data_IF_454346980436
#
_entry.id   IF_454346980436
#
_cell.length_a   1.000
_cell.length_b   1.000
_cell.length_c   1.000
_cell.angle_alpha   90.00
_cell.angle_beta   90.00
_cell.angle_gamma   90.00
#
_symmetry.space_group_name_H-M   'P 1'
#
loop_
_entity.id
_entity.type
_entity.pdbx_description
1 polymer ?
#
# COMPACT_ATOMS: atom_id res chain seq x y z
N UNK A 1 -7.81 -26.99 -20.03
CA UNK A 1 -8.64 -25.68 -20.34
C UNK A 1 -8.37 -25.29 -21.39
N UNK A 2 -6.95 -24.84 -21.11
CA UNK A 2 -6.16 -23.75 -22.13
C UNK A 2 -6.79 -23.99 -23.71
N UNK A 3 -6.49 -24.99 -24.15
CA UNK A 3 -6.40 -25.69 -25.67
C UNK A 3 -7.94 -25.79 -26.04
N UNK A 4 -8.72 -26.17 -25.06
CA UNK A 4 -10.21 -26.44 -25.39
C UNK A 4 -11.31 -25.14 -25.18
N UNK A 5 -11.46 -24.61 -24.52
CA UNK A 5 -11.65 -23.12 -24.98
C UNK A 5 -11.42 -22.12 -25.56
N UNK A 6 -12.02 -21.79 -26.54
CA UNK A 6 -11.85 -20.27 -27.06
C UNK A 6 -11.22 -19.43 -26.35
N UNK A 7 -10.37 -18.56 -26.92
CA UNK A 7 -10.10 -17.25 -25.76
C UNK A 7 -11.15 -16.76 -25.23
N UNK A 8 -12.03 -16.05 -25.75
CA UNK A 8 -12.97 -14.74 -25.23
C UNK A 8 -13.80 -15.97 -24.24
N UNK A 9 -14.21 -17.32 -23.76
CA UNK A 9 -14.39 -17.69 -23.12
C UNK A 9 -13.66 -17.79 -21.83
N UNK A 10 -12.23 -17.92 -21.99
CA UNK A 10 -11.09 -18.03 -21.18
C UNK A 10 -11.23 -16.32 -20.27
N UNK A 11 -11.34 -15.60 -21.21
CA UNK A 11 -11.40 -14.13 -20.98
C UNK A 11 -12.70 -13.90 -20.03
N UNK A 12 -13.67 -14.14 -20.23
CA UNK A 12 -15.10 -14.40 -19.96
C UNK A 12 -14.99 -14.60 -18.26
N UNK A 13 -14.29 -16.26 -18.09
CA UNK A 13 -14.01 -16.90 -17.01
C UNK A 13 -12.79 -16.02 -16.13
N UNK A 14 -12.25 -15.85 -16.45
CA UNK A 14 -10.88 -14.57 -16.10
C UNK A 14 -11.51 -13.15 -15.46
N UNK A 15 -12.39 -12.70 -15.82
CA UNK A 15 -13.06 -11.54 -15.62
C UNK A 15 -13.72 -11.84 -14.33
N UNK A 16 -14.93 -13.53 -14.20
CA UNK A 16 -15.34 -13.73 -13.07
C UNK A 16 -14.71 -14.10 -12.26
N UNK A 17 -13.67 -14.58 -12.16
CA UNK A 17 -12.75 -15.35 -11.18
C UNK A 17 -11.78 -13.98 -10.32
N UNK A 18 -10.96 -13.82 -11.02
CA UNK A 18 -9.81 -12.73 -10.71
C UNK A 18 -9.91 -11.55 -10.78
N UNK A 19 -10.97 -10.80 -10.77
CA UNK A 19 -11.57 -9.21 -10.98
C UNK A 19 -11.91 -9.04 -9.45
N UNK A 20 -11.42 -8.54 -8.79
CA UNK A 20 -12.05 -8.22 -7.42
C UNK A 20 -12.24 -6.43 -7.38
N UNK A 21 -13.76 -6.18 -6.77
CA UNK A 21 -14.15 -4.66 -6.91
C UNK A 21 -13.14 -3.67 -5.96
N UNK A 22 -12.73 -4.55 -4.85
CA UNK A 22 -12.07 -3.72 -3.75
C UNK A 22 -9.93 -4.05 -4.37
N UNK A 23 -9.48 -2.53 -3.81
CA UNK A 23 -7.73 -2.91 -3.45
C UNK A 23 -7.77 -4.52 -3.31
N UNK A 24 -6.21 -4.99 -3.74
CA UNK A 24 -5.90 -6.38 -2.88
C UNK A 24 -5.34 -5.78 -2.44
N UNK A 25 -4.90 -6.19 -0.91
CA UNK A 25 -3.78 -6.15 0.02
C UNK A 25 -2.97 -7.41 0.19
N UNK A 26 -1.21 -6.42 0.18
CA UNK A 26 -0.42 -6.63 -0.37
C UNK A 26 0.80 -6.37 0.97
N UNK A 27 0.63 -7.79 1.59
CA UNK A 27 1.59 -7.64 3.35
C UNK A 27 0.86 -8.17 4.29
N UNK A 28 1.77 -8.17 5.09
CA UNK A 28 1.58 -8.72 6.62
C UNK A 28 0.68 -7.76 7.45
N UNK A 29 1.54 -6.72 7.13
CA UNK A 29 1.45 -5.85 8.13
C UNK A 29 0.29 -4.05 7.07
N UNK A 30 -0.61 -5.11 6.58
CA UNK A 30 -1.40 -4.20 6.15
C UNK A 30 -2.86 -3.90 6.90
N UNK A 31 -3.07 -5.25 8.04
CA UNK A 31 -3.89 -5.43 8.54
C UNK A 31 -4.01 -5.56 10.10
N UNK A 32 -2.58 -5.17 10.23
CA UNK A 32 -2.27 -4.95 11.98
C UNK A 32 -3.18 -4.07 12.24
N UNK A 33 -3.64 -3.83 13.35
CA UNK A 33 -4.60 -3.24 14.55
C UNK A 33 -3.24 -2.49 15.34
N UNK A 34 -2.47 -1.84 15.91
CA UNK A 34 -1.45 -1.44 16.42
C UNK A 34 -2.53 -0.67 18.07
N UNK A 35 -2.33 -1.65 18.47
CA UNK A 35 -3.22 -1.52 20.50
C UNK A 35 -1.55 -1.05 20.95
N UNK A 36 -1.36 0.06 21.62
CA UNK A 36 -0.40 0.61 22.45
C UNK A 36 -0.56 -0.43 22.95
N UNK A 37 0.66 -1.33 23.68
CA UNK A 37 0.78 -2.04 25.11
C UNK A 37 0.23 -1.14 25.98
N UNK A 38 -0.54 -2.02 26.77
CA UNK A 38 -1.44 -1.12 28.19
C UNK A 38 -0.05 -1.23 28.80
N UNK A 39 0.56 -0.18 28.91
CA UNK A 39 1.16 0.50 30.15
C UNK A 39 0.51 0.53 31.58
N UNK A 40 0.92 0.28 32.14
CA UNK A 40 0.09 0.13 33.70
C UNK A 40 -0.53 1.84 34.38
N UNK A 41 -0.55 2.97 33.85
CA UNK A 41 -1.01 3.99 33.80
C UNK A 41 -2.40 3.99 33.59
N UNK A 42 -3.25 3.02 33.72
CA UNK A 42 -4.50 2.84 33.73
C UNK A 42 -5.23 3.38 35.13
N UNK A 43 -4.19 4.22 36.21
CA UNK A 43 -4.86 4.84 36.96
C UNK A 43 -5.03 6.34 36.71
N UNK A 44 -4.26 6.92 35.79
CA UNK A 44 -4.50 8.08 35.13
C UNK A 44 -5.70 8.51 33.96
N UNK A 45 -6.01 7.24 33.01
CA UNK A 45 -6.96 7.92 32.32
C UNK A 45 -8.55 7.19 33.03
N UNK A 46 -8.74 8.42 33.87
CA UNK A 46 -9.95 8.75 33.67
C UNK A 46 -10.96 8.32 32.71
N UNK A 47 -11.46 7.22 33.15
CA UNK A 47 -13.10 7.09 32.40
C UNK A 47 -13.51 7.82 31.18
N UNK A 48 -12.56 7.96 30.15
CA UNK A 48 -12.88 8.98 28.54
C UNK A 48 -14.16 7.86 28.48
N UNK A 49 -15.56 8.55 27.86
CA UNK A 49 -16.40 7.24 27.65
C UNK A 49 -16.14 6.55 26.49
N UNK A 50 -16.13 5.57 25.44
CA UNK A 50 -16.11 4.98 24.45
C UNK A 50 -16.54 5.71 23.60
N UNK A 51 -15.53 7.07 22.80
CA UNK A 51 -16.57 8.00 21.75
C UNK A 51 -16.80 7.49 20.93
N UNK A 52 -18.20 8.42 21.12
CA UNK A 52 -19.46 8.15 20.42
C UNK A 52 -19.11 8.62 18.90
N UNK A 53 -17.75 9.44 19.10
CA UNK A 53 -16.83 9.71 17.77
C UNK A 53 -16.84 8.55 16.58
N UNK A 54 -16.28 7.39 17.46
CA UNK A 54 -16.01 6.06 16.57
C UNK A 54 -16.92 5.38 15.76
N UNK A 55 -18.02 5.58 16.97
CA UNK A 55 -19.36 4.79 16.50
C UNK A 55 -20.03 6.19 15.46
N UNK A 56 -19.93 7.49 15.67
CA UNK A 56 -20.20 8.20 14.31
C UNK A 56 -19.02 8.06 13.28
N UNK A 57 -17.78 8.17 13.04
CA UNK A 57 -16.88 7.71 12.24
C UNK A 57 -17.70 6.61 11.49
N UNK A 58 -17.87 5.55 12.15
CA UNK A 58 -17.82 3.84 11.95
C UNK A 58 -19.36 4.24 10.75
N UNK A 59 -20.45 5.43 11.02
CA UNK A 59 -21.27 5.71 10.72
C UNK A 59 -21.21 6.80 9.44
N UNK A 60 -20.15 7.39 9.05
CA UNK A 60 -19.96 8.17 8.08
C UNK A 60 -19.15 8.39 7.22
N UNK A 61 -17.92 6.96 7.33
CA UNK A 61 -17.27 6.39 6.38
C UNK A 61 -18.15 5.89 5.60
N UNK A 62 -19.02 5.21 5.69
CA UNK A 62 -20.10 4.56 4.87
C UNK A 62 -20.38 5.61 4.02
N UNK A 63 -20.63 7.06 4.36
CA UNK A 63 -20.64 8.07 3.21
C UNK A 63 -19.95 8.53 1.82
N UNK A 64 -18.86 7.63 1.67
CA UNK A 64 -17.72 7.76 0.66
C UNK A 64 -17.84 6.82 -0.17
N UNK A 65 -19.40 7.30 -0.74
CA UNK A 65 -19.90 6.57 -1.93
C UNK A 65 -20.08 4.98 -1.73
N UNK A 66 -20.60 4.00 -2.66
CA UNK A 66 -20.51 2.65 -2.36
C UNK A 66 -19.31 1.68 -2.92
N UNK A 67 -17.96 2.63 -3.13
CA UNK A 67 -16.45 1.66 -3.51
C UNK A 67 -15.68 2.44 -2.07
N UNK A 68 -15.91 2.94 -0.89
CA UNK A 68 -15.01 3.01 0.06
C UNK A 68 -15.54 2.39 1.07
N UNK A 69 -14.81 1.16 0.74
CA UNK A 69 -14.40 -0.02 1.82
C UNK A 69 -13.49 0.33 2.90
N UNK A 70 -14.57 0.50 4.02
CA UNK A 70 -13.74 0.42 5.59
C UNK A 70 -12.83 -0.77 5.47
N UNK A 71 -11.85 -1.20 5.07
CA UNK A 71 -11.03 -2.40 5.54
C UNK A 71 -10.61 -2.27 6.87
N UNK A 72 -11.68 -2.42 7.97
CA UNK A 72 -11.25 -2.86 9.34
C UNK A 72 -9.95 -3.52 9.46
N UNK A 73 -8.78 -3.07 10.02
CA UNK A 73 -7.53 -4.09 10.49
C UNK A 73 -7.75 -4.91 11.05
N UNK A 74 -8.68 -6.07 10.48
CA UNK A 74 -8.75 -7.60 10.20
C UNK A 74 -7.50 -8.02 9.56
N UNK A 75 -6.37 -8.53 10.78
CA UNK A 75 -5.50 -9.78 10.12
C UNK A 75 -5.48 -10.99 8.98
N UNK A 76 -7.16 -10.92 8.60
CA UNK A 76 -7.61 -11.77 7.40
C UNK A 76 -8.08 -11.00 6.43
N UNK A 77 -7.61 -10.95 5.11
CA UNK A 77 -8.01 -10.59 3.90
C UNK A 77 -9.23 -11.49 3.75
N UNK A 78 -10.06 -9.94 3.22
CA UNK A 78 -11.65 -10.59 2.70
C UNK A 78 -11.89 -11.90 2.69
N UNK A 79 -12.28 -12.83 2.40
CA UNK A 79 -13.21 -14.40 2.37
C UNK A 79 -13.08 -14.48 0.69
N UNK A 80 -13.40 -12.85 -0.22
CA UNK A 80 -13.87 -12.66 -1.08
C UNK A 80 -12.75 -12.50 -2.10
N UNK A 81 -11.59 -12.05 -1.74
CA UNK A 81 -10.57 -11.74 -2.34
C UNK A 81 -9.73 -12.65 -2.66
N UNK A 82 -9.60 -12.97 -3.93
CA UNK A 82 -8.35 -13.60 -4.28
C UNK A 82 -6.87 -13.09 -4.11
N UNK A 83 -6.03 -14.06 -3.77
CA UNK A 83 -4.14 -13.72 -3.45
C UNK A 83 -3.54 -13.71 -4.33
N UNK A 84 -2.74 -13.19 -4.40
CA UNK A 84 -1.55 -13.43 -5.63
C UNK A 84 -0.80 -14.81 -4.95
N UNK A 85 -0.97 -15.83 -3.87
CA UNK A 85 -0.97 -16.58 -3.67
C UNK A 85 -1.91 -17.83 -4.10
N UNK A 86 -3.10 -17.55 -4.94
CA UNK A 86 -3.78 -18.34 -5.26
C UNK A 86 -4.00 -19.59 -5.91
N UNK A 87 -4.28 -20.77 -5.42
CA UNK A 87 -3.38 -21.57 -6.06
C UNK A 87 -4.42 -21.91 -7.92
N UNK A 88 -4.85 -20.94 -8.07
CA UNK A 88 -5.83 -21.16 -9.40
C UNK A 88 -4.98 -20.17 -10.26
N UNK A 89 -3.56 -19.33 -9.76
CA UNK A 89 -2.46 -18.89 -10.41
C UNK A 89 -1.20 -20.05 -10.38
N UNK A 90 -1.60 -21.18 -9.59
CA UNK A 90 -0.25 -21.86 -9.54
C UNK A 90 0.34 -22.61 -10.59
N UNK A 91 1.44 -22.40 -11.35
CA UNK A 91 1.58 -23.34 -12.38
C UNK A 91 1.83 -24.37 -12.22
N UNK A 92 2.00 -25.01 -11.05
CA UNK A 92 1.85 -26.42 -10.55
C UNK A 92 0.77 -27.30 -10.52
N UNK A 93 -0.47 -26.48 -10.51
CA UNK A 93 -1.50 -26.97 -10.79
C UNK A 93 -2.55 -26.25 -11.65
N UNK A 94 -2.68 -25.68 -12.18
CA UNK A 94 -2.88 -25.19 -13.99
C UNK A 94 -2.30 -25.31 -15.09
N UNK A 95 -1.15 -25.74 -14.57
CA UNK A 95 -0.46 -25.62 -15.48
C UNK A 95 0.24 -24.07 -16.06
N UNK A 96 1.36 -24.46 -16.61
CA UNK A 96 2.20 -23.14 -16.84
C UNK A 96 1.56 -22.40 -17.80
N UNK A 97 1.20 -22.77 -18.84
CA UNK A 97 -0.10 -21.76 -20.13
C UNK A 97 -1.18 -20.39 -19.62
N UNK A 98 -1.90 -21.67 -19.08
CA UNK A 98 -2.87 -21.35 -17.89
C UNK A 98 -2.35 -19.88 -17.03
N UNK A 99 -1.68 -20.44 -15.90
CA UNK A 99 -0.83 -19.80 -15.31
C UNK A 99 -0.46 -18.21 -15.42
N UNK A 100 0.57 -18.61 -16.44
CA UNK A 100 0.61 -16.85 -17.45
C UNK A 100 0.02 -16.31 -17.92
N UNK A 101 -1.46 -16.85 -18.45
CA UNK A 101 -2.57 -15.99 -18.98
C UNK A 101 -3.40 -15.43 -18.10
N UNK A 102 -3.60 -16.33 -16.61
CA UNK A 102 -4.08 -16.19 -15.79
C UNK A 102 -3.79 -14.67 -15.04
N UNK A 103 -2.65 -15.15 -14.21
CA UNK A 103 -1.41 -14.31 -13.85
C UNK A 103 -1.22 -13.17 -14.55
N UNK A 104 -1.40 -12.85 -15.62
CA UNK A 104 -1.14 -11.53 -16.74
C UNK A 104 -2.35 -10.65 -16.81
N UNK A 105 -3.56 -11.58 -16.69
CA UNK A 105 -5.19 -10.96 -16.52
C UNK A 105 -5.34 -10.31 -15.31
N UNK A 106 -4.96 -11.34 -14.29
CA UNK A 106 -4.44 -10.53 -12.85
C UNK A 106 -4.09 -9.50 -12.55
N UNK A 107 -2.88 -9.81 -12.61
CA UNK A 107 -1.86 -8.53 -12.34
C UNK A 107 -2.71 -6.72 -13.63
N UNK A 108 -3.13 -7.54 -14.25
CA UNK A 108 -3.59 -6.33 -15.31
C UNK A 108 -4.84 -5.64 -15.44
N UNK A 109 -5.14 -6.51 -14.31
CA UNK A 109 -6.85 -5.55 -14.09
C UNK A 109 -7.67 -5.50 -12.85
N UNK A 110 -6.66 -5.56 -11.79
CA UNK A 110 -6.71 -5.57 -10.57
C UNK A 110 -6.34 -4.14 -10.12
N UNK A 111 -6.82 -3.68 -8.97
CA UNK A 111 -6.06 -2.66 -8.16
C UNK A 111 -5.12 -2.98 -7.24
N UNK A 112 -4.05 -2.86 -6.74
CA UNK A 112 -3.36 -3.43 -5.73
C UNK A 112 -2.87 -2.54 -4.55
N UNK A 113 -2.99 -2.59 -3.41
CA UNK A 113 -2.81 -1.71 -2.10
C UNK A 113 -1.79 -2.43 -1.01
N UNK A 114 -0.23 -1.92 -1.18
CA UNK A 114 1.13 -2.26 -0.92
C UNK A 114 1.32 -1.00 0.60
N UNK A 115 1.72 -1.35 1.70
CA UNK A 115 2.77 -0.59 2.49
C UNK A 115 4.09 -0.58 2.78
N UNK A 116 4.42 0.78 2.92
CA UNK A 116 5.62 0.45 2.69
C UNK A 116 6.31 0.43 4.14
N UNK A 117 5.80 -0.81 5.01
CA UNK A 117 6.31 -1.56 6.45
C UNK A 117 7.45 -2.51 5.70
N UNK A 118 8.50 -2.63 6.06
CA UNK A 118 9.59 -3.75 5.18
C UNK A 118 9.72 -4.18 4.25
N UNK A 119 10.07 -5.31 3.51
CA UNK A 119 10.62 -5.27 2.38
C UNK A 119 9.58 -5.63 1.14
N UNK A 120 8.35 -5.57 1.94
CA UNK A 120 7.19 -5.74 1.00
C UNK A 120 7.27 -5.67 -0.49
N UNK A 121 7.05 -3.82 -0.48
CA UNK A 121 7.29 -3.43 -1.71
C UNK A 121 7.93 -3.87 -2.71
N UNK A 122 9.07 -4.31 -2.30
CA UNK A 122 9.98 -4.39 -3.19
C UNK A 122 9.85 -6.26 -3.65
N UNK A 123 9.81 -6.78 -2.72
CA UNK A 123 9.45 -8.55 -2.81
C UNK A 123 8.35 -8.48 -3.61
N UNK A 124 7.25 -8.14 -3.15
CA UNK A 124 6.07 -8.30 -4.01
C UNK A 124 5.99 -7.69 -5.71
N UNK A 125 6.48 -6.11 -5.77
CA UNK A 125 6.92 -5.44 -7.11
C UNK A 125 8.03 -5.98 -8.28
N UNK A 126 8.92 -6.77 -7.61
CA UNK A 126 10.56 -6.84 -7.90
C UNK A 126 10.36 -9.00 -8.67
N UNK A 127 9.93 -9.34 -7.77
CA UNK A 127 9.66 -11.10 -7.70
C UNK A 127 9.04 -11.46 -8.93
N UNK A 128 9.21 -12.96 -9.57
CA UNK A 128 8.59 -12.98 -10.69
C UNK A 128 7.12 -14.05 -9.64
N UNK A 129 6.38 -13.98 -10.46
CA UNK A 129 5.02 -14.32 -9.73
C UNK A 129 5.29 -15.80 -9.46
N UNK A 130 5.99 -16.56 -10.41
CA UNK A 130 6.38 -18.56 -9.68
C UNK A 130 6.81 -18.31 -8.24
N UNK A 131 7.47 -17.32 -7.95
CA UNK A 131 7.79 -17.22 -6.31
C UNK A 131 7.00 -17.35 -5.32
N UNK A 132 5.57 -16.97 -5.57
CA UNK A 132 4.58 -16.91 -4.62
C UNK A 132 3.86 -18.28 -3.96
N UNK A 133 4.43 -19.25 -4.68
CA UNK A 133 4.17 -20.41 -4.62
C UNK A 133 5.06 -21.52 -3.86
N UNK A 134 5.66 -21.55 -2.77
CA UNK A 134 6.28 -22.45 -2.35
C UNK A 134 6.34 -23.79 -2.13
N UNK A 135 5.30 -24.42 -2.43
CA UNK A 135 4.99 -25.72 -2.59
C UNK A 135 5.10 -26.40 -4.04
N UNK A 136 5.38 -25.80 -4.82
CA UNK A 136 6.02 -26.72 -6.44
C UNK A 136 6.93 -27.43 -6.34
N UNK A 137 5.98 -28.66 -5.93
CA UNK A 137 6.64 -29.98 -6.17
C UNK A 137 8.21 -29.77 -5.69
N UNK A 138 8.41 -30.60 -4.70
CA UNK A 138 10.09 -30.65 -4.58
C UNK A 138 10.54 -31.45 -5.19
N UNK A 139 11.75 -30.88 -6.10
CA UNK A 139 11.77 -31.62 -7.57
C UNK A 139 11.50 -31.41 -9.01
N UNK A 140 10.67 -30.84 -8.72
CA UNK A 140 10.02 -29.56 -10.33
C UNK A 140 11.18 -28.21 -9.90
N UNK A 141 12.14 -28.04 -10.81
CA UNK A 141 12.31 -26.71 -10.77
C UNK A 141 11.45 -25.79 -10.76
N UNK A 142 11.77 -24.58 -9.98
CA UNK A 142 10.63 -23.93 -10.59
C UNK A 142 11.34 -23.00 -11.83
N UNK A 143 10.17 -23.10 -12.42
CA UNK A 143 10.82 -22.03 -13.76
C UNK A 143 9.70 -20.91 -13.58
N UNK A 144 10.94 -19.58 -13.84
CA UNK A 144 9.79 -18.30 -13.67
C UNK A 144 9.06 -18.53 -14.76
N UNK A 145 7.96 -18.09 -14.31
CA UNK A 145 6.84 -17.35 -15.60
C UNK A 145 7.28 -16.19 -16.26
N UNK A 146 8.00 -15.12 -16.50
CA UNK A 146 8.85 -14.57 -16.69
C UNK A 146 7.39 -13.33 -16.45
N UNK A 147 6.53 -13.18 -15.65
CA UNK A 147 5.93 -11.93 -15.14
C UNK A 147 6.30 -11.01 -13.52
N UNK A 148 6.80 -10.17 -13.85
CA UNK A 148 7.00 -8.98 -12.94
C UNK A 148 6.40 -8.51 -12.75
N UNK A 149 5.69 -8.37 -11.39
CA UNK A 149 4.51 -7.15 -11.56
C UNK A 149 4.41 -6.30 -11.53
N UNK A 150 5.35 -5.42 -11.07
CA UNK A 150 5.27 -3.89 -11.55
C UNK A 150 4.83 -3.79 -13.40
N UNK A 151 5.62 -4.64 -13.92
CA UNK A 151 5.48 -4.59 -15.77
C UNK A 151 3.37 -4.24 -15.82
N UNK A 152 2.80 -5.18 -15.00
CA UNK A 152 1.32 -5.55 -15.73
C UNK A 152 1.04 -4.72 -15.02
N UNK A 153 0.39 -3.98 -13.22
CA UNK A 153 -0.29 -3.65 -12.76
C UNK A 153 -0.06 -1.94 -13.15
N UNK A 154 -1.73 -1.56 -12.93
CA UNK A 154 -1.78 -0.36 -13.58
C UNK A 154 -2.81 0.81 -12.85
N UNK A 155 -3.19 0.30 -11.90
CA UNK A 155 -3.57 0.82 -11.01
C UNK A 155 -2.98 -0.11 -9.22
N UNK A 156 -1.85 1.47 -8.75
CA UNK A 156 -1.23 0.67 -6.94
C UNK A 156 -2.03 1.82 -6.47
N UNK A 157 -2.28 1.66 -5.39
CA UNK A 157 -2.27 2.23 -3.79
C UNK A 157 -1.20 1.65 -3.14
N UNK A 158 0.20 3.09 -2.37
CA UNK A 158 1.04 2.80 -1.95
C UNK A 158 0.63 3.57 -0.40
N UNK A 159 0.21 2.65 0.98
CA UNK A 159 -0.08 3.04 2.11
C UNK A 159 1.47 3.46 2.80
N UNK A 160 1.59 4.72 2.89
CA UNK A 160 2.94 5.30 4.06
C UNK A 160 2.29 4.85 5.34
N UNK A 161 2.73 4.01 6.34
CA UNK A 161 2.10 3.95 7.36
C UNK A 161 2.81 4.58 8.53
N UNK A 162 2.87 5.79 8.82
CA UNK A 162 3.20 6.58 9.72
C UNK A 162 2.89 6.25 11.41
N UNK A 163 1.44 6.12 11.76
CA UNK A 163 0.81 5.96 12.56
C UNK A 163 0.99 4.37 13.37
N UNK A 164 2.01 3.71 12.77
CA UNK A 164 2.83 2.64 12.81
C UNK A 164 3.98 2.67 14.17
N UNK A 165 4.68 4.18 13.54
CA UNK A 165 5.64 4.51 14.23
C UNK A 165 5.01 5.53 15.54
N UNK A 166 4.02 6.32 15.52
CA UNK A 166 3.61 6.71 16.52
C UNK A 166 3.20 6.17 17.79
N UNK A 167 2.57 4.66 17.13
CA UNK A 167 1.93 3.89 18.15
C UNK A 167 2.54 3.39 19.07
N UNK A 168 4.34 3.45 18.97
CA UNK A 168 5.34 3.00 19.61
C UNK A 168 5.95 4.33 19.91
N UNK A 169 5.75 5.20 19.77
CA UNK A 169 6.52 6.36 20.35
C UNK A 169 6.90 6.82 21.49
N UNK A 170 5.77 6.40 22.57
CA UNK A 170 5.70 6.73 23.84
C UNK A 170 6.66 5.76 24.72
N UNK A 171 7.43 4.94 24.13
CA UNK A 171 8.55 3.92 24.70
C UNK A 171 9.65 4.64 24.26
N UNK A 172 9.92 5.86 23.37
CA UNK A 172 11.09 6.07 22.52
C UNK A 172 10.99 7.57 23.42
N UNK A 173 10.05 8.21 24.00
CA UNK A 173 10.10 9.52 24.19
C UNK A 173 11.38 10.52 25.21
N UNK A 174 12.52 9.25 25.27
CA UNK A 174 13.96 9.59 25.53
C UNK A 174 14.80 9.48 24.42
N UNK A 175 14.38 9.16 23.46
CA UNK A 175 15.09 8.70 22.42
C UNK A 175 15.31 9.66 21.05
N UNK A 176 16.64 9.82 20.39
CA UNK A 176 17.19 10.97 19.74
C UNK A 176 15.90 10.65 18.30
N UNK A 177 16.30 11.64 17.70
CA UNK A 177 15.40 11.70 15.94
C UNK A 177 15.82 10.61 15.31
N UNK A 178 16.76 9.78 15.58
CA UNK A 178 17.34 8.51 14.77
C UNK A 178 16.22 7.65 14.30
N UNK A 179 15.31 7.37 15.36
CA UNK A 179 14.21 6.33 14.50
C UNK A 179 13.53 6.89 13.94
N UNK A 180 12.63 8.29 13.60
CA UNK A 180 11.67 8.50 12.66
C UNK A 180 12.70 8.75 11.37
N UNK A 181 14.15 9.42 11.81
CA UNK A 181 14.94 9.45 10.59
C UNK A 181 14.91 8.16 9.64
N UNK A 182 15.20 7.42 10.66
CA UNK A 182 14.97 5.90 9.83
C UNK A 182 13.81 5.08 9.28
N UNK A 183 12.91 5.53 9.78
CA UNK A 183 11.31 5.26 8.77
C UNK A 183 11.43 6.36 7.81
N UNK A 184 12.05 7.70 7.71
CA UNK A 184 11.24 8.18 6.61
C UNK A 184 12.56 7.96 5.81
N UNK A 185 13.68 7.62 5.52
CA UNK A 185 14.61 6.87 4.88
C UNK A 185 14.56 5.39 4.64
N UNK A 186 13.80 4.60 5.22
CA UNK A 186 13.00 3.42 4.95
C UNK A 186 12.02 3.36 3.94
N UNK A 187 11.20 4.28 4.06
CA UNK A 187 9.89 5.40 3.29
C UNK A 187 10.27 5.13 1.25
N UNK A 188 11.52 6.51 1.74
CA UNK A 188 12.12 6.31 0.48
C UNK A 188 12.96 5.49 -0.29
N UNK A 189 13.64 4.71 0.41
CA UNK A 189 14.39 3.70 -0.30
C UNK A 189 13.39 2.13 -0.64
N UNK A 190 12.14 2.47 -0.24
CA UNK A 190 11.31 1.00 -0.45
C UNK A 190 10.41 1.80 -1.49
N UNK A 191 9.89 3.07 -1.46
CA UNK A 191 9.28 3.75 -2.98
C UNK A 191 10.58 3.50 -3.99
N UNK A 192 11.86 4.21 -4.00
CA UNK A 192 12.80 3.86 -5.32
C UNK A 192 12.47 2.64 -5.45
N UNK A 193 12.31 1.37 -4.95
CA UNK A 193 11.70 0.15 -5.40
C UNK A 193 10.98 0.36 -6.64
N UNK A 194 9.63 1.42 -6.79
CA UNK A 194 9.40 1.77 -8.13
C UNK A 194 10.00 2.22 -9.28
N UNK A 195 10.97 2.76 -9.20
CA UNK A 195 12.01 2.94 -10.35
C UNK A 195 12.41 1.74 -11.02
N UNK A 196 12.15 1.92 -12.68
CA UNK A 196 13.09 0.93 -12.74
C UNK A 196 14.23 0.58 -13.13
N UNK A 197 15.19 0.17 -12.88
CA UNK A 197 16.89 0.30 -12.81
C UNK A 197 16.96 0.37 -14.43
N UNK A 198 16.45 0.33 -15.47
CA UNK A 198 16.98 0.54 -16.31
C UNK A 198 15.38 1.52 -17.60
N UNK A 199 15.90 2.28 -18.62
CA UNK A 199 14.50 2.73 -19.10
C UNK A 199 14.08 1.66 -20.24
N UNK A 200 12.53 1.53 -19.50
CA UNK A 200 12.58 0.43 -20.19
C UNK A 200 12.43 1.01 -22.08
N UNK A 201 12.85 -0.07 -22.72
CA UNK A 201 13.14 0.07 -24.23
C UNK A 201 11.43 0.01 -24.50
N UNK A 202 10.80 0.05 -23.98
CA UNK A 202 9.16 0.42 -24.05
C UNK A 202 8.39 1.41 -23.57
N UNK A 203 7.90 2.39 -23.71
CA UNK A 203 7.06 3.37 -22.35
C UNK A 203 6.35 2.22 -21.52
N UNK A 204 6.40 2.50 -19.94
CA UNK A 204 5.65 1.86 -18.94
C UNK A 204 4.23 2.27 -19.38
N UNK A 205 3.15 1.24 -19.28
CA UNK A 205 1.81 1.65 -19.75
C UNK A 205 1.09 2.51 -18.49
N UNK A 206 0.27 3.08 -19.01
CA UNK A 206 -0.22 4.39 -18.02
C UNK A 206 -0.30 3.33 -16.59
N UNK A 207 0.59 4.00 -15.50
CA UNK A 207 0.09 3.29 -14.40
C UNK A 207 -0.64 4.48 -13.71
N UNK A 208 -1.92 4.41 -12.71
CA UNK A 208 -2.53 5.09 -11.73
C UNK A 208 -1.79 4.48 -10.11
N UNK A 209 -1.09 6.19 -10.04
CA UNK A 209 -0.55 5.44 -8.72
C UNK A 209 -1.06 6.53 -7.38
N UNK A 210 -1.46 5.64 -6.30
CA UNK A 210 -2.68 6.81 -5.48
C UNK A 210 -1.60 6.52 -4.01
N UNK A 211 -0.70 7.46 -3.66
CA UNK A 211 -0.40 7.57 -2.61
C UNK A 211 -1.33 7.79 -0.91
N UNK A 212 -1.05 7.36 0.27
CA UNK A 212 -1.94 7.72 0.85
C UNK A 212 -0.87 7.58 2.14
N UNK A 213 -1.25 8.97 2.59
CA UNK A 213 -0.16 9.14 4.10
C UNK A 213 -1.43 8.86 5.04
N UNK A 214 -0.82 8.00 5.66
CA UNK A 214 -1.53 7.67 7.11
C UNK A 214 -0.62 7.66 8.32
N UNK A 215 -1.38 8.91 9.24
CA UNK A 215 -0.86 9.32 10.57
C UNK A 215 -1.85 9.24 11.22
N UNK A 216 -1.87 9.41 12.94
CA UNK A 216 -2.67 9.18 13.73
C UNK A 216 -1.89 10.53 14.90
N UNK A 217 -1.22 11.63 14.60
CA UNK A 217 -0.76 12.66 15.01
C UNK A 217 -1.63 13.41 16.32
N UNK A 218 -1.07 12.95 17.56
CA UNK A 218 -1.92 13.35 18.85
C UNK A 218 -1.77 14.80 19.13
N UNK A 219 -2.90 15.38 18.85
CA UNK A 219 -3.03 16.80 19.89
C UNK A 219 -2.99 16.84 21.06
N UNK A 220 -1.71 16.38 21.61
CA UNK A 220 -0.83 16.29 22.77
C UNK A 220 -0.45 17.93 23.07
N UNK A 221 -1.41 18.75 23.82
CA UNK A 221 -1.30 20.00 23.74
C UNK A 221 -0.20 20.35 25.11
N UNK A 222 -0.63 19.14 26.37
CA UNK A 222 -0.27 19.03 27.76
C UNK A 222 1.30 19.02 27.71
N UNK A 223 1.86 18.18 26.86
CA UNK A 223 3.24 17.94 26.68
C UNK A 223 4.33 18.40 25.48
N UNK A 224 3.48 19.17 24.71
CA UNK A 224 4.87 19.45 24.12
C UNK A 224 3.72 21.51 23.85
N UNK A 225 4.74 22.28 24.47
CA UNK A 225 3.69 23.79 24.04
C UNK A 225 3.65 24.56 22.97
N UNK A 226 3.76 23.51 21.75
CA UNK A 226 3.23 23.60 20.55
C UNK A 226 3.37 22.27 19.85
N UNK A 227 2.02 21.90 19.96
CA UNK A 227 1.85 20.73 19.40
C UNK A 227 1.77 20.77 17.97
N UNK A 228 1.28 21.60 17.19
CA UNK A 228 1.15 21.55 16.10
C UNK A 228 2.45 22.08 15.17
N UNK A 229 3.31 22.24 15.78
CA UNK A 229 4.89 22.48 14.97
C UNK A 229 5.36 20.90 15.36
N UNK A 230 5.10 20.00 16.25
CA UNK A 230 5.96 18.94 15.81
C UNK A 230 5.34 18.00 14.55
N UNK A 231 3.49 17.72 14.47
CA UNK A 231 2.59 17.36 13.54
C UNK A 231 3.07 17.78 12.19
N UNK A 232 3.42 19.48 11.99
CA UNK A 232 3.96 19.69 11.08
C UNK A 232 5.18 19.15 10.37
N UNK A 233 6.11 19.13 11.26
CA UNK A 233 7.88 18.59 11.30
C UNK A 233 7.42 17.85 10.52
N UNK A 234 7.11 16.50 11.52
CA UNK A 234 6.68 14.80 11.13
C UNK A 234 6.31 14.88 9.48
N UNK A 235 5.06 15.62 9.34
CA UNK A 235 4.38 15.39 7.70
C UNK A 235 5.17 16.08 6.40
N UNK A 236 5.65 17.30 6.89
CA UNK A 236 7.08 17.49 6.47
C UNK A 236 8.03 16.68 6.04
N UNK A 237 8.84 16.06 6.51
CA UNK A 237 9.58 15.06 6.85
C UNK A 237 9.04 13.97 5.66
N UNK A 238 8.04 13.44 6.00
CA UNK A 238 7.57 12.66 5.09
C UNK A 238 7.22 12.91 3.93
N UNK A 239 6.34 14.51 3.68
CA UNK A 239 6.21 14.61 2.11
C UNK A 239 7.57 14.92 1.17
N UNK A 240 8.55 15.31 2.15
CA UNK A 240 9.88 15.50 1.39
C UNK A 240 10.77 14.17 0.96
N UNK A 241 10.51 13.20 2.12
CA UNK A 241 10.77 11.81 1.91
C UNK A 241 10.10 11.11 0.55
N UNK A 242 8.54 11.47 0.33
CA UNK A 242 7.87 11.01 -1.03
C UNK A 242 8.12 12.18 -2.66
N UNK A 243 8.49 12.50 -1.99
CA UNK A 243 9.06 14.18 -3.06
C UNK A 243 9.77 13.58 -4.90
N UNK A 244 10.77 13.13 -4.27
CA UNK A 244 11.56 12.71 -5.51
C UNK A 244 10.99 11.29 -6.05
N UNK A 245 10.49 10.78 -5.34
CA UNK A 245 10.26 9.13 -6.10
C UNK A 245 8.74 9.58 -6.31
N UNK A 246 8.09 10.42 -5.90
CA UNK A 246 6.66 10.70 -7.38
C UNK A 246 7.50 11.24 -7.87
N UNK A 247 8.15 12.97 -8.23
CA UNK A 247 8.42 13.26 -9.40
C UNK A 247 9.12 12.30 -10.74
N UNK A 248 9.82 10.76 -10.19
CA UNK A 248 10.17 10.20 -11.05
C UNK A 248 9.22 9.31 -11.46
N UNK A 249 8.24 8.96 -10.79
CA UNK A 249 7.58 8.19 -11.39
C UNK A 249 6.41 9.16 -12.65
N UNK A 250 6.05 10.52 -12.27
CA UNK A 250 5.11 11.31 -12.75
C UNK A 250 6.57 11.47 -14.16
N UNK A 251 7.30 12.57 -14.42
CA UNK A 251 8.10 12.59 -14.97
C UNK A 251 8.99 11.57 -15.98
N UNK A 252 9.38 10.50 -15.49
CA UNK A 252 10.29 10.04 -16.83
C UNK A 252 9.60 8.36 -16.81
N UNK A 253 8.42 8.13 -15.94
CA UNK A 253 7.30 7.50 -15.99
C UNK A 253 5.78 7.75 -16.60
N UNK A 254 5.82 8.82 -16.72
CA UNK A 254 4.40 9.01 -17.27
C UNK A 254 2.85 8.52 -16.61
N UNK A 255 3.63 8.38 -14.92
CA UNK A 255 2.61 7.96 -14.48
C UNK A 255 1.41 8.88 -14.10
N UNK A 256 -0.07 8.59 -13.47
CA UNK A 256 -0.96 9.47 -13.07
C UNK A 256 -0.66 9.37 -11.24
N UNK A 257 -0.13 10.51 -10.77
CA UNK A 257 -0.38 10.60 -9.50
C UNK A 257 -1.41 10.75 -8.78
N UNK A 258 -2.32 10.67 -7.80
CA UNK A 258 -2.75 11.62 -6.71
C UNK A 258 -2.17 11.34 -5.20
N UNK A 259 -2.29 12.26 -4.61
CA UNK A 259 -1.96 11.93 -3.07
C UNK A 259 -2.89 12.10 -1.76
N UNK A 260 -3.36 11.18 -1.01
CA UNK A 260 -4.09 11.82 -0.13
C UNK A 260 -3.00 11.44 1.33
N UNK A 261 -3.83 12.41 2.49
CA UNK A 261 -3.47 12.57 3.68
C UNK A 261 -4.61 11.80 4.48
N UNK A 262 -4.10 10.82 5.47
CA UNK A 262 -5.29 10.70 6.52
C UNK A 262 -4.67 10.62 7.53
N UNK A 263 -5.54 11.28 8.81
CA UNK A 263 -4.93 11.47 9.89
C UNK A 263 -5.92 10.94 10.63
N UNK A 264 -6.05 10.04 11.27
CA UNK A 264 -7.02 9.02 12.31
C UNK A 264 -7.67 10.15 13.48
N UNK A 265 -6.67 10.80 13.88
CA UNK A 265 -7.53 11.76 15.17
C UNK A 265 -7.50 13.15 14.72
N UNK A 266 -6.85 13.63 13.68
CA UNK A 266 -7.42 15.21 12.88
C UNK A 266 -8.62 14.86 12.32
N UNK A 267 -9.14 14.36 11.53
CA UNK A 267 -9.84 14.51 10.29
C UNK A 267 -10.55 13.26 9.74
N UNK A 268 -12.00 13.71 9.98
CA UNK A 268 -12.96 12.12 9.34
C UNK A 268 -12.61 11.88 8.40
N UNK A 269 -12.26 13.07 7.11
CA UNK A 269 -12.09 12.68 5.80
C UNK A 269 -10.87 12.90 5.83
N UNK A 270 -10.09 12.04 4.19
CA UNK A 270 -8.85 12.29 3.79
C UNK A 270 -8.52 13.26 2.84
N UNK A 271 -7.89 13.95 3.17
CA UNK A 271 -7.01 15.45 2.14
C UNK A 271 -6.36 15.55 0.90
N UNK A 272 -6.92 15.42 0.22
CA UNK A 272 -6.20 15.29 -0.93
C UNK A 272 -4.36 16.49 -1.05
N UNK A 273 -3.73 16.06 -1.44
CA UNK A 273 -2.26 16.83 -1.31
C UNK A 273 -1.61 16.43 -2.38
N UNK A 274 -2.15 15.96 -3.91
CA UNK A 274 -1.87 16.30 -4.69
C UNK A 274 -1.16 16.97 -5.34
N UNK A 275 -1.92 18.44 -4.91
CA UNK A 275 -1.71 19.71 -5.49
C UNK A 275 -0.29 20.04 -5.09
N UNK A 276 0.43 19.66 -4.18
CA UNK A 276 1.41 19.60 -3.54
C UNK A 276 2.84 19.40 -4.93
N UNK A 277 2.82 18.29 -5.62
CA UNK A 277 3.61 17.61 -6.11
C UNK A 277 3.54 18.25 -7.54
N UNK A 278 2.92 19.53 -8.00
CA UNK A 278 2.61 20.13 -9.18
C UNK A 278 3.40 20.82 -9.93
N UNK A 279 5.25 20.53 -9.31
CA UNK A 279 6.21 20.64 -10.16
C UNK A 279 6.17 20.23 -11.52
N UNK A 280 6.66 20.75 -12.80
CA UNK A 280 7.59 20.87 -13.98
C UNK A 280 8.25 19.52 -13.62
N UNK A 281 8.80 19.13 -15.32
CA UNK A 281 9.63 18.25 -15.26
C UNK A 281 10.88 19.10 -15.56
N UNK A 282 11.00 20.49 -15.74
CA UNK A 282 11.68 21.21 -16.17
C UNK A 282 11.97 21.98 -14.62
N UNK A 283 11.93 21.99 -14.05
CA UNK A 283 11.73 23.06 -12.45
C UNK A 283 11.97 21.56 -11.80
N UNK A 284 12.02 20.36 -12.06
CA UNK A 284 12.44 19.67 -11.13
C UNK A 284 13.98 18.66 -11.40
N UNK A 285 14.26 19.03 -12.53
CA UNK A 285 15.65 19.04 -12.96
C UNK A 285 16.54 19.93 -12.57
N UNK A 286 16.51 21.23 -12.50
CA UNK A 286 17.50 22.07 -12.34
C UNK A 286 17.28 22.42 -10.93
#
# INVERSE_FOLDING_TARGET
MYQKLPRELRDMIYHYLYISKTPILIGSYHFSTYSPPISDWTTFRSSLPHNPSSQYAHALISGLGPEAVKHDHSTVPPQDTLLPTDHTLDPAYVGREMAYEASHFYYSKNTFSICTVGDTMRTFLTNDVAYNFPNALEGSLRIPLGIIPRDYIRNLQIRIKYEHFDAYRFRYLQEDFSREQGLVQETFTNLEALKPTELPEKPPPNQNIEFIIMTAFQNDSIRFPQPGTDAVRRLTNLLEAIRNPIYALQHDLNAEISVLHHDEECFAFPRPMTGLFSMSKEDWEY
#
